data_IF_722863226635
#
_entry.id   IF_722863226635
#
_cell.length_a   1.000
_cell.length_b   1.000
_cell.length_c   1.000
_cell.angle_alpha   90.00
_cell.angle_beta   90.00
_cell.angle_gamma   90.00
#
_symmetry.space_group_name_H-M   'P 1'
#
loop_
_entity.id
_entity.type
_entity.pdbx_description
1 polymer ?
#
# COMPACT_ATOMS: atom_id res chain seq x y z
N UNK A 1 24.92 26.65 56.59
CA UNK A 1 26.62 26.67 56.72
C UNK A 1 27.15 25.39 57.11
N UNK A 2 28.33 25.46 56.10
CA UNK A 2 29.43 24.43 55.51
C UNK A 2 29.11 23.60 54.23
N UNK A 3 27.86 23.66 53.30
CA UNK A 3 27.95 23.27 52.49
C UNK A 3 28.55 23.57 51.31
N UNK A 4 28.94 23.09 49.88
CA UNK A 4 29.83 23.70 48.95
C UNK A 4 28.80 23.18 47.83
N UNK A 5 28.43 23.99 46.73
CA UNK A 5 28.03 23.70 44.89
C UNK A 5 28.75 23.52 44.23
N UNK A 6 29.03 22.71 43.70
CA UNK A 6 30.23 23.11 42.48
C UNK A 6 29.24 22.36 41.55
N UNK A 7 29.03 23.62 39.66
CA UNK A 7 29.68 24.52 40.02
C UNK A 7 28.88 25.48 40.78
N UNK A 8 29.68 26.95 41.45
CA UNK A 8 28.42 27.71 41.80
C UNK A 8 27.38 28.51 41.18
N UNK A 9 26.19 28.36 41.15
CA UNK A 9 25.07 29.12 40.51
C UNK A 9 25.64 30.34 40.04
N UNK A 10 26.15 31.08 40.94
CA UNK A 10 26.81 32.47 40.88
C UNK A 10 27.34 32.74 39.62
N UNK A 11 28.68 31.43 39.09
CA UNK A 11 29.65 32.11 38.19
C UNK A 11 28.89 31.07 36.52
N UNK A 12 27.19 30.83 36.49
CA UNK A 12 26.92 30.30 35.32
C UNK A 12 26.15 31.11 34.72
N UNK A 13 26.80 31.88 33.70
CA UNK A 13 26.71 33.11 32.41
C UNK A 13 25.49 32.76 31.48
N UNK A 14 25.14 31.21 31.58
CA UNK A 14 24.33 30.81 30.46
C UNK A 14 23.54 29.56 31.15
N UNK A 15 22.27 29.98 31.48
CA UNK A 15 21.58 28.83 31.70
C UNK A 15 19.91 28.27 30.97
N UNK A 16 20.84 28.41 29.85
CA UNK A 16 19.98 27.82 28.68
C UNK A 16 20.50 26.25 28.67
N UNK A 17 21.54 25.96 28.99
CA UNK A 17 22.50 24.61 29.58
C UNK A 17 21.92 23.87 30.03
N UNK A 18 21.63 22.16 29.88
CA UNK A 18 21.82 21.93 31.04
C UNK A 18 22.78 21.98 31.88
N UNK A 19 22.22 21.63 33.45
CA UNK A 19 23.20 22.16 33.67
C UNK A 19 23.38 20.88 35.63
N UNK A 20 24.77 20.24 36.00
CA UNK A 20 24.63 19.58 36.84
C UNK A 20 25.76 20.22 38.28
N UNK A 21 24.69 20.31 39.20
CA UNK A 21 25.47 21.10 40.72
C UNK A 21 25.77 19.77 41.30
N UNK A 22 26.93 19.41 42.00
CA UNK A 22 26.96 18.59 42.58
C UNK A 22 26.95 19.34 44.30
N UNK A 23 26.20 19.03 44.86
CA UNK A 23 25.59 19.72 46.72
C UNK A 23 26.69 18.24 47.35
N UNK A 24 27.76 19.11 48.25
CA UNK A 24 28.55 18.45 49.33
C UNK A 24 28.19 18.71 50.12
N UNK A 25 27.89 17.76 51.79
CA UNK A 25 27.81 18.63 52.65
C UNK A 25 29.07 18.57 53.98
N UNK A 26 28.72 18.98 54.78
CA UNK A 26 29.98 19.39 55.79
C UNK A 26 30.78 18.15 56.27
N UNK A 27 29.75 17.17 56.13
CA UNK A 27 30.20 15.73 56.46
C UNK A 27 30.66 14.97 55.39
N UNK A 28 30.82 15.65 53.80
CA UNK A 28 31.54 15.48 52.48
C UNK A 28 30.74 14.44 52.06
N UNK A 29 28.76 14.05 51.70
CA UNK A 29 28.20 13.34 51.59
C UNK A 29 27.84 14.59 50.45
N UNK A 30 27.92 14.10 49.37
CA UNK A 30 27.57 14.38 47.96
C UNK A 30 26.51 14.25 46.96
N UNK A 31 25.40 14.82 46.93
CA UNK A 31 24.44 14.83 46.17
C UNK A 31 24.60 15.77 44.68
N UNK A 32 24.18 14.81 43.58
CA UNK A 32 23.80 15.10 41.85
C UNK A 32 22.22 16.11 41.71
N UNK A 33 22.32 17.20 41.50
CA UNK A 33 20.89 17.59 41.09
C UNK A 33 21.44 18.31 39.26
N UNK A 34 20.51 17.73 39.21
CA UNK A 34 20.39 18.24 37.57
C UNK A 34 19.33 19.40 37.34
N UNK A 35 19.94 20.81 36.50
CA UNK A 35 18.70 21.87 36.16
C UNK A 35 18.75 21.41 34.80
N UNK A 36 17.66 22.04 34.43
CA UNK A 36 17.16 21.78 32.62
C UNK A 36 16.27 23.19 32.41
N UNK A 37 16.65 23.52 31.79
CA UNK A 37 16.01 24.88 31.45
C UNK A 37 14.84 24.65 30.39
N UNK A 38 13.56 24.79 30.89
CA UNK A 38 12.60 24.94 29.65
C UNK A 38 11.67 26.03 29.29
N UNK A 39 12.30 26.90 28.04
CA UNK A 39 11.25 27.92 27.99
C UNK A 39 9.80 27.51 27.69
N UNK A 40 8.55 27.95 28.57
CA UNK A 40 7.79 28.21 28.86
C UNK A 40 6.76 28.04 27.24
N UNK A 41 5.81 27.15 27.01
CA UNK A 41 5.43 27.23 26.05
C UNK A 41 4.38 28.42 25.64
N UNK A 42 4.79 28.90 24.36
CA UNK A 42 3.87 30.35 23.85
C UNK A 42 2.93 30.16 22.98
N UNK A 43 1.81 30.29 23.48
CA UNK A 43 0.70 29.69 22.24
C UNK A 43 0.01 30.54 22.03
N UNK A 44 -0.80 30.98 20.61
CA UNK A 44 -1.29 31.53 19.82
C UNK A 44 -2.80 30.70 19.83
N UNK A 45 -3.56 31.22 20.42
CA UNK A 45 -5.21 31.12 19.80
C UNK A 45 -5.98 31.36 18.66
N UNK A 46 -6.55 30.28 18.48
CA UNK A 46 -6.68 30.18 16.47
C UNK A 46 -5.86 30.17 15.43
N UNK A 47 -6.17 30.17 14.16
CA UNK A 47 -5.53 30.24 13.03
C UNK A 47 -4.41 31.32 12.54
N UNK A 48 -3.63 30.82 12.17
CA UNK A 48 -2.38 32.43 11.58
C UNK A 48 -2.35 31.80 10.28
N UNK A 49 -2.76 33.49 9.74
CA UNK A 49 -2.55 33.73 8.31
C UNK A 49 -0.74 34.35 8.29
N UNK A 50 -0.18 33.81 7.48
CA UNK A 50 1.40 34.78 7.18
C UNK A 50 1.15 35.02 5.51
N UNK A 51 0.60 35.93 5.00
CA UNK A 51 0.21 36.41 3.71
C UNK A 51 1.81 37.22 2.91
N UNK A 52 3.08 37.53 3.53
CA UNK A 52 3.85 38.10 3.99
C UNK A 52 5.08 37.73 3.86
N UNK A 53 6.78 37.96 3.21
CA UNK A 53 7.73 37.86 3.85
C UNK A 53 7.65 38.60 5.66
N UNK A 54 7.29 39.87 5.35
CA UNK A 54 7.02 40.54 6.51
C UNK A 54 6.76 39.99 7.77
N UNK A 55 5.67 39.17 7.42
CA UNK A 55 4.62 38.68 8.74
C UNK A 55 5.35 37.53 8.91
N UNK A 56 6.07 36.88 7.84
CA UNK A 56 7.18 35.62 9.04
C UNK A 56 7.83 36.29 9.69
N UNK A 57 8.53 37.20 9.15
CA UNK A 57 10.08 37.54 9.82
C UNK A 57 9.41 37.85 11.22
N UNK A 58 8.19 38.61 11.42
CA UNK A 58 7.27 39.47 12.53
C UNK A 58 7.06 37.92 13.73
N UNK A 59 6.79 37.05 13.16
CA UNK A 59 6.45 35.69 13.46
C UNK A 59 7.55 35.06 14.81
N UNK A 60 9.08 35.35 14.33
CA UNK A 60 10.08 35.55 15.18
C UNK A 60 9.76 36.24 16.62
N UNK A 61 9.50 37.31 16.52
CA UNK A 61 9.31 38.16 17.61
C UNK A 61 8.39 38.07 18.43
N UNK A 62 7.66 37.12 18.25
CA UNK A 62 6.36 36.36 19.15
C UNK A 62 6.88 35.76 19.96
N UNK A 63 7.85 34.76 19.92
CA UNK A 63 8.00 34.03 20.56
C UNK A 63 7.36 32.45 20.70
N UNK A 64 6.45 32.99 19.92
CA UNK A 64 5.20 31.87 19.72
C UNK A 64 6.09 30.51 19.13
N UNK A 65 5.54 29.63 19.79
CA UNK A 65 6.15 27.81 19.35
C UNK A 65 5.10 27.11 19.47
N UNK A 66 3.74 27.21 19.94
CA UNK A 66 2.32 26.57 19.45
C UNK A 66 1.33 26.94 18.97
N UNK A 67 0.51 26.77 17.55
CA UNK A 67 -0.36 27.40 17.19
C UNK A 67 -1.90 26.33 17.66
N UNK A 68 -2.53 27.24 18.14
CA UNK A 68 -3.84 26.08 18.79
C UNK A 68 -5.02 26.89 17.56
N UNK A 69 -4.65 25.89 16.68
CA UNK A 69 -5.38 26.09 14.90
C UNK A 69 -4.82 26.25 13.80
N UNK A 70 -4.96 26.06 12.42
CA UNK A 70 -4.33 26.31 11.23
C UNK A 70 -3.11 26.91 11.21
N UNK A 71 -2.30 26.82 10.80
CA UNK A 71 -0.83 27.90 9.65
C UNK A 71 -1.42 27.73 8.07
N UNK A 72 -1.57 29.21 7.70
CA UNK A 72 -1.43 29.41 6.66
C UNK A 72 -0.28 29.50 5.93
N UNK A 73 0.76 29.52 4.87
CA UNK A 73 1.77 30.18 4.73
C UNK A 73 1.57 30.36 3.33
N UNK A 74 0.80 31.79 2.90
CA UNK A 74 1.30 32.25 1.49
C UNK A 74 -0.75 32.26 1.32
N UNK A 75 -0.83 32.88 0.08
CA UNK A 75 -1.94 32.57 -0.58
C UNK A 75 -1.56 32.62 -1.74
N UNK A 76 -3.08 32.40 -2.58
CA UNK A 76 -3.03 32.02 -4.31
C UNK A 76 -2.45 33.27 -5.09
N UNK A 77 -2.64 34.17 -4.83
CA UNK A 77 -1.67 35.42 -5.47
C UNK A 77 -1.41 36.19 -5.39
N UNK A 78 -0.71 36.54 -3.51
CA UNK A 78 -0.04 37.27 -2.93
C UNK A 78 0.99 37.66 -2.73
N UNK A 79 1.54 38.01 -2.14
CA UNK A 79 3.47 38.70 -2.04
C UNK A 79 4.03 37.72 -2.05
N UNK A 80 5.18 37.77 -2.56
CA UNK A 80 5.78 36.33 -2.20
C UNK A 80 7.15 35.69 -1.13
N UNK A 81 6.76 34.93 -0.18
CA UNK A 81 7.45 34.50 1.03
C UNK A 81 8.22 33.65 0.46
N UNK A 82 9.81 34.15 0.48
CA UNK A 82 10.95 33.14 -0.02
C UNK A 82 11.66 32.48 1.03
N UNK A 83 11.41 32.50 2.39
CA UNK A 83 11.66 32.12 3.59
C UNK A 83 11.03 31.78 4.68
N UNK A 84 11.40 30.45 5.62
CA UNK A 84 10.52 30.56 6.52
C UNK A 84 11.01 30.39 7.83
N UNK A 85 12.02 31.26 7.99
CA UNK A 85 13.06 31.10 9.07
C UNK A 85 12.24 32.11 10.22
N UNK A 86 11.65 32.94 10.33
CA UNK A 86 10.76 33.04 10.89
C UNK A 86 9.78 32.33 12.05
N UNK A 87 9.99 31.06 11.74
CA UNK A 87 9.34 30.24 12.00
C UNK A 87 10.04 29.00 12.60
N UNK A 88 11.32 29.17 12.82
CA UNK A 88 12.18 28.36 13.61
C UNK A 88 12.03 27.75 14.97
N UNK A 89 11.05 28.44 15.84
CA UNK A 89 10.84 28.09 17.01
C UNK A 89 9.53 27.31 16.94
N UNK A 90 8.76 26.96 16.51
CA UNK A 90 7.61 26.43 16.34
C UNK A 90 7.93 24.86 16.44
N UNK A 91 6.72 24.22 17.40
CA UNK A 91 6.72 22.90 17.63
C UNK A 91 5.41 22.22 17.25
N UNK A 92 4.24 23.17 17.28
CA UNK A 92 3.27 22.36 17.20
C UNK A 92 2.14 23.40 16.33
N UNK A 93 2.46 22.52 15.82
CA UNK A 93 0.21 23.31 15.05
C UNK A 93 -1.09 22.26 15.09
N UNK A 94 -1.81 22.59 16.17
CA UNK A 94 -2.99 21.67 16.52
C UNK A 94 -3.74 21.41 15.43
N UNK A 95 -4.10 22.04 14.03
CA UNK A 95 -4.87 21.33 12.86
C UNK A 95 -4.14 21.71 11.60
N UNK A 96 -4.30 22.10 10.49
CA UNK A 96 -3.33 22.16 9.56
C UNK A 96 -2.66 23.12 8.84
N UNK A 97 -1.56 22.64 8.47
CA UNK A 97 -0.53 23.59 7.75
C UNK A 97 -0.63 23.26 6.18
N UNK A 98 -0.69 24.43 5.79
CA UNK A 98 -1.28 24.43 4.53
C UNK A 98 -0.45 25.74 3.61
N UNK A 99 0.79 24.75 3.09
CA UNK A 99 1.15 25.66 1.71
C UNK A 99 0.60 26.19 0.59
N UNK A 100 0.60 27.85 0.37
CA UNK A 100 -0.32 28.44 -0.95
C UNK A 100 0.93 28.87 -1.86
N UNK A 101 0.28 28.99 -3.24
CA UNK A 101 1.64 29.35 -4.25
C UNK A 101 2.38 30.48 -4.32
N UNK A 102 1.92 31.69 -3.33
CA UNK A 102 3.10 32.96 -3.32
C UNK A 102 4.29 32.08 -2.33
N UNK A 103 4.36 31.40 -1.18
CA UNK A 103 5.15 30.70 -1.33
C UNK A 103 6.34 29.79 -2.05
N UNK A 104 7.52 30.41 -2.25
CA UNK A 104 8.37 30.54 -3.35
C UNK A 104 9.65 29.66 -3.43
N UNK A 105 9.57 29.42 -1.56
CA UNK A 105 10.82 28.80 -1.42
C UNK A 105 10.92 27.40 -2.00
N UNK A 106 11.93 26.63 -1.90
CA UNK A 106 12.08 25.51 -2.82
C UNK A 106 12.08 24.37 -1.43
N UNK A 107 12.13 24.86 -0.44
CA UNK A 107 11.65 23.69 0.94
C UNK A 107 11.16 24.28 2.11
N UNK A 108 10.89 23.55 2.96
CA UNK A 108 10.35 23.93 4.30
C UNK A 108 11.28 24.38 5.77
N UNK A 109 12.61 24.69 5.16
CA UNK A 109 13.68 25.01 6.24
C UNK A 109 12.91 26.20 7.12
N UNK A 110 13.14 25.87 8.14
CA UNK A 110 12.62 26.73 9.13
C UNK A 110 11.18 26.22 9.93
N UNK A 111 10.72 25.18 9.29
CA UNK A 111 10.44 24.32 10.29
C UNK A 111 10.71 23.09 10.84
N UNK A 112 12.05 23.12 10.65
CA UNK A 112 12.46 21.85 11.28
C UNK A 112 12.61 21.49 12.73
N UNK A 113 11.76 22.30 13.66
CA UNK A 113 11.96 21.83 14.91
C UNK A 113 10.53 21.97 15.20
N UNK A 114 8.96 21.58 14.08
CA UNK A 114 8.13 21.54 14.22
C UNK A 114 8.17 20.10 14.78
N UNK A 115 7.43 19.30 15.80
CA UNK A 115 7.12 17.77 16.04
C UNK A 115 5.54 17.50 15.81
N UNK A 116 4.68 17.97 16.53
CA UNK A 116 3.42 18.04 15.88
C UNK A 116 2.58 18.81 15.16
N UNK A 117 1.80 18.00 14.22
CA UNK A 117 0.73 18.60 13.27
C UNK A 117 -0.34 18.12 13.59
N UNK A 118 -1.62 18.70 12.97
CA UNK A 118 -3.24 17.96 13.17
C UNK A 118 -3.13 17.73 11.58
N UNK A 119 -2.68 18.89 10.06
CA UNK A 119 -2.44 17.91 9.25
C UNK A 119 -1.09 19.02 8.03
N UNK A 120 -0.69 18.32 7.43
CA UNK A 120 -0.13 18.28 6.25
C UNK A 120 -0.97 18.96 5.03
N UNK A 121 -0.80 19.74 4.47
CA UNK A 121 -1.74 19.91 3.04
C UNK A 121 -0.92 21.07 2.15
N UNK A 122 -0.49 20.58 1.00
CA UNK A 122 -0.06 21.02 -0.44
C UNK A 122 -0.67 20.64 -1.29
N UNK A 123 -1.59 21.33 -1.62
CA UNK A 123 -2.67 20.92 -2.53
C UNK A 123 -3.87 20.54 -1.84
N UNK A 124 -4.85 19.54 -2.45
CA UNK A 124 -5.74 18.01 -1.76
C UNK A 124 -5.77 17.17 -2.60
N UNK A 125 -6.87 15.68 -1.70
CA UNK A 125 -6.58 14.89 -2.85
C UNK A 125 -7.48 14.92 -4.43
N UNK A 126 -7.90 16.03 -4.37
CA UNK A 126 -8.82 16.16 -6.13
C UNK A 126 -8.13 17.40 -6.53
N UNK A 127 -6.89 18.41 -6.15
CA UNK A 127 -6.61 19.24 -6.81
C UNK A 127 -4.90 19.56 -6.13
N UNK A 128 -4.45 19.23 -7.54
CA UNK A 128 -2.71 19.72 -7.53
C UNK A 128 -2.82 20.87 -7.11
N UNK A 129 -1.52 21.33 -6.00
CA UNK A 129 -1.34 22.31 -5.68
C UNK A 129 -0.63 23.40 -6.97
N UNK A 130 -0.47 24.66 -7.08
CA UNK A 130 -0.34 25.43 -7.88
C UNK A 130 0.85 25.90 -7.72
N UNK A 131 1.40 25.87 -6.40
CA UNK A 131 3.00 25.87 -6.16
C UNK A 131 3.85 25.37 -6.89
N UNK A 132 4.94 25.84 -7.60
CA UNK A 132 5.67 25.52 -8.97
C UNK A 132 6.84 25.69 -7.90
N UNK A 133 7.71 25.92 -6.82
CA UNK A 133 9.00 26.33 -6.20
C UNK A 133 9.24 25.25 -4.88
N UNK A 134 8.26 25.52 -4.78
CA UNK A 134 8.29 24.25 -3.85
C UNK A 134 8.27 22.66 -4.03
N UNK A 135 10.20 22.07 -4.08
CA UNK A 135 10.96 20.96 -4.43
C UNK A 135 10.90 19.68 -3.61
N UNK A 136 11.18 20.82 -2.27
CA UNK A 136 11.35 19.27 -0.67
C UNK A 136 10.47 19.58 0.47
N UNK A 137 9.85 18.06 1.01
CA UNK A 137 8.89 18.58 2.20
C UNK A 137 9.71 17.53 2.92
N UNK A 138 10.57 18.99 3.89
CA UNK A 138 11.00 18.25 4.90
C UNK A 138 10.68 18.72 6.14
N UNK A 139 10.40 17.70 7.21
CA UNK A 139 10.27 17.99 8.21
C UNK A 139 10.75 16.85 9.14
N UNK A 140 12.10 17.36 9.68
CA UNK A 140 13.08 16.30 10.54
C UNK A 140 12.62 16.10 11.64
N UNK A 141 12.14 16.73 12.59
CA UNK A 141 11.63 17.08 13.50
C UNK A 141 10.26 16.63 14.07
N UNK A 142 9.19 16.10 13.30
CA UNK A 142 7.94 15.70 13.39
C UNK A 142 7.66 14.18 13.97
N UNK A 143 7.27 14.15 14.90
CA UNK A 143 6.77 12.52 15.28
C UNK A 143 5.58 12.03 15.08
N UNK A 144 4.33 13.09 15.00
CA UNK A 144 2.96 12.45 14.37
C UNK A 144 2.58 13.38 13.56
N UNK A 145 1.47 13.02 13.30
CA UNK A 145 0.34 13.38 11.92
C UNK A 145 -0.87 13.31 12.75
N UNK A 146 -2.07 14.04 13.45
CA UNK A 146 -2.95 12.93 13.67
C UNK A 146 -3.87 13.18 13.02
N UNK A 147 -4.15 13.79 11.88
CA UNK A 147 -4.67 13.85 10.53
C UNK A 147 -4.49 13.50 9.15
N UNK A 148 -4.23 14.39 8.39
CA UNK A 148 -4.17 13.87 6.63
C UNK A 148 -2.77 14.38 6.57
N UNK A 149 -1.82 13.76 5.74
CA UNK A 149 -0.86 14.19 5.12
C UNK A 149 -0.86 14.05 3.61
N UNK A 150 -0.97 15.43 3.07
CA UNK A 150 -1.69 15.62 1.69
C UNK A 150 -0.39 16.37 0.85
N UNK A 151 0.32 15.92 0.12
CA UNK A 151 0.93 16.47 -0.76
C UNK A 151 0.52 15.72 -2.65
N UNK A 152 -0.38 16.91 -2.83
CA UNK A 152 -0.54 16.42 -4.48
C UNK A 152 0.06 17.35 -5.25
N UNK A 153 0.97 17.62 -5.90
CA UNK A 153 1.76 18.47 -6.44
C UNK A 153 2.73 17.99 -7.93
N UNK A 154 2.95 18.63 -8.95
CA UNK A 154 3.52 18.08 -10.16
C UNK A 154 5.34 17.88 -9.75
N UNK A 155 5.70 19.27 -8.80
CA UNK A 155 7.13 19.63 -8.72
C UNK A 155 7.50 18.96 -7.83
N UNK A 156 7.25 18.11 -7.00
CA UNK A 156 7.97 17.87 -5.61
C UNK A 156 8.63 16.62 -5.93
N UNK A 157 10.12 16.58 -5.45
CA UNK A 157 11.15 15.52 -5.46
C UNK A 157 11.46 14.74 -4.71
N UNK A 158 11.60 15.50 -3.18
CA UNK A 158 11.96 14.99 -2.25
C UNK A 158 10.78 14.88 -1.13
N UNK A 159 10.42 13.96 -0.31
CA UNK A 159 9.93 14.03 1.06
C UNK A 159 10.37 13.25 2.05
N UNK A 160 10.49 14.21 3.14
CA UNK A 160 11.38 13.72 4.06
C UNK A 160 10.50 13.68 5.78
N UNK A 161 10.04 12.93 6.15
CA UNK A 161 9.35 12.71 7.61
C UNK A 161 10.08 11.16 8.29
N UNK A 162 11.07 12.01 8.75
CA UNK A 162 12.13 10.46 9.12
C UNK A 162 11.61 9.67 10.40
N UNK A 163 11.04 10.89 11.43
CA UNK A 163 11.05 10.06 12.78
C UNK A 163 9.10 10.32 13.27
N UNK A 164 8.31 10.36 11.88
CA UNK A 164 7.24 10.25 12.04
C UNK A 164 6.44 8.63 12.26
N UNK A 165 5.86 8.27 13.33
CA UNK A 165 5.35 6.79 13.72
C UNK A 165 4.25 6.93 12.84
N UNK A 166 3.53 7.27 12.91
CA UNK A 166 1.78 7.72 12.43
C UNK A 166 1.26 8.77 11.73
N UNK A 167 0.45 8.03 10.33
CA UNK A 167 -0.43 9.40 10.34
C UNK A 167 -1.86 8.89 10.22
N UNK A 168 -2.40 9.78 10.81
CA UNK A 168 -3.86 9.43 11.99
C UNK A 168 -5.40 9.12 11.00
N UNK A 169 -5.16 9.83 9.77
CA UNK A 169 -6.22 9.74 8.21
C UNK A 169 -5.40 8.99 7.23
N UNK A 170 -5.69 9.74 5.94
CA UNK A 170 -5.08 9.83 4.75
C UNK A 170 -3.38 10.17 4.23
N UNK A 171 -2.32 9.18 4.34
CA UNK A 171 -1.04 9.85 3.52
C UNK A 171 -1.61 10.03 2.04
N UNK A 172 -1.75 10.93 1.50
CA UNK A 172 -1.95 10.99 0.20
C UNK A 172 -0.75 11.58 -0.16
N UNK A 173 0.03 11.15 -1.19
CA UNK A 173 1.35 11.28 -2.22
C UNK A 173 1.39 11.17 -3.71
N UNK A 174 1.29 12.40 -4.22
CA UNK A 174 1.35 12.43 -5.79
C UNK A 174 1.79 13.33 -6.62
N UNK A 175 3.13 13.16 -7.37
CA UNK A 175 3.97 13.70 -7.34
C UNK A 175 4.10 13.30 -9.05
N UNK A 176 4.80 14.22 -9.86
CA UNK A 176 4.99 13.78 -11.44
C UNK A 176 6.74 13.51 -11.27
N UNK A 177 7.45 14.28 -10.31
CA UNK A 177 8.84 14.55 -10.31
C UNK A 177 9.32 13.93 -8.94
N UNK A 178 8.47 12.76 -7.97
CA UNK A 178 9.17 12.67 -7.17
C UNK A 178 10.25 11.20 -7.46
N UNK A 179 11.21 11.28 -6.38
CA UNK A 179 12.64 11.04 -6.76
C UNK A 179 13.03 10.57 -5.17
N UNK A 180 12.73 10.68 -4.19
CA UNK A 180 13.04 9.80 -2.78
C UNK A 180 11.85 10.49 -1.66
N UNK A 181 11.21 9.51 -1.10
CA UNK A 181 10.11 9.20 -0.19
C UNK A 181 11.33 8.64 1.07
N UNK A 182 11.44 9.43 2.55
CA UNK A 182 11.82 9.09 3.65
C UNK A 182 10.42 9.28 4.45
N UNK A 183 10.03 8.12 4.86
CA UNK A 183 9.09 7.73 5.71
C UNK A 183 8.87 6.41 6.65
N UNK A 184 10.29 5.82 6.93
CA UNK A 184 10.94 4.72 7.24
C UNK A 184 9.74 4.81 8.71
N UNK A 185 9.87 5.35 9.64
CA UNK A 185 9.44 5.26 10.93
C UNK A 185 8.36 5.35 11.25
N UNK A 186 7.04 5.54 9.78
CA UNK A 186 5.62 5.40 9.72
C UNK A 186 5.07 3.55 9.91
N UNK A 187 4.20 3.51 11.19
CA UNK A 187 4.01 2.58 11.42
C UNK A 187 2.75 2.00 11.73
N UNK A 188 2.29 3.31 11.08
CA UNK A 188 0.49 2.81 10.79
C UNK A 188 0.00 4.30 10.06
N UNK A 189 -0.99 4.03 9.05
CA UNK A 189 -1.75 4.89 8.03
C UNK A 189 -3.04 4.56 8.72
N UNK A 190 -3.83 5.52 9.46
CA UNK A 190 -5.42 5.29 10.15
C UNK A 190 -6.37 5.26 9.10
N UNK A 191 -5.86 5.45 7.59
CA UNK A 191 -6.91 5.76 6.70
C UNK A 191 -6.32 5.05 5.22
N UNK A 192 -6.26 5.69 4.16
CA UNK A 192 -5.57 4.95 3.12
C UNK A 192 -3.83 5.68 3.02
N UNK A 193 -2.96 4.91 2.74
CA UNK A 193 -1.77 5.09 2.18
C UNK A 193 -2.20 4.93 0.56
N UNK A 194 -1.67 6.88 0.02
CA UNK A 194 -1.66 6.45 -1.67
C UNK A 194 -0.57 7.19 -1.84
N UNK A 195 0.24 6.58 -2.82
CA UNK A 195 1.99 7.03 -3.72
C UNK A 195 1.25 6.64 -4.67
N UNK A 196 0.97 7.71 -5.86
CA UNK A 196 0.89 7.87 -7.15
C UNK A 196 2.17 8.69 -7.75
N UNK A 197 2.92 8.47 -8.74
CA UNK A 197 3.79 9.50 -9.84
C UNK A 197 3.12 9.63 -10.85
N UNK A 198 3.27 9.99 -12.04
CA UNK A 198 2.31 10.44 -13.25
C UNK A 198 2.88 9.28 -14.48
N UNK A 199 1.74 9.31 -15.02
CA UNK A 199 1.88 8.49 -16.60
C UNK A 199 2.55 9.36 -17.30
N UNK A 200 2.78 10.59 -17.44
CA UNK A 200 3.93 11.45 -18.23
C UNK A 200 5.25 11.97 -17.59
N UNK A 201 5.54 10.84 -16.64
CA UNK A 201 7.03 11.09 -15.97
C UNK A 201 7.52 10.91 -17.26
N UNK A 202 8.38 12.56 -16.66
CA UNK A 202 9.73 13.00 -17.16
C UNK A 202 10.88 11.86 -17.28
N UNK A 203 11.53 11.22 -18.49
CA UNK A 203 12.45 10.76 -18.15
C UNK A 203 13.26 10.88 -17.44
N UNK A 204 13.47 11.91 -16.73
CA UNK A 204 14.46 12.33 -15.30
C UNK A 204 13.70 11.87 -14.17
N UNK A 205 12.73 11.66 -13.99
CA UNK A 205 11.67 11.48 -12.74
C UNK A 205 12.04 10.21 -12.62
N UNK A 206 13.03 8.95 -11.37
CA UNK A 206 13.57 8.27 -11.53
C UNK A 206 13.31 7.67 -9.92
N UNK A 207 12.42 7.80 -8.84
CA UNK A 207 12.09 6.86 -8.13
C UNK A 207 12.16 5.26 -8.18
N UNK A 208 13.31 4.83 -7.32
CA UNK A 208 13.93 3.23 -8.06
C UNK A 208 13.35 2.57 -6.79
N UNK A 209 12.78 3.20 -5.75
CA UNK A 209 12.11 2.48 -4.77
C UNK A 209 11.41 3.23 -4.06
N UNK A 210 10.14 2.60 -3.18
CA UNK A 210 9.50 3.11 -2.22
C UNK A 210 9.13 2.33 -1.29
N UNK A 211 9.81 2.53 -0.31
CA UNK A 211 10.21 2.04 1.31
C UNK A 211 9.14 2.75 2.60
N UNK A 212 8.93 1.55 3.19
CA UNK A 212 8.11 1.69 4.73
C UNK A 212 8.65 1.24 5.15
N UNK A 213 9.63 0.58 5.98
CA UNK A 213 10.52 0.16 7.22
C UNK A 213 9.71 -0.59 8.08
N UNK A 214 8.61 0.46 8.71
CA UNK A 214 8.19 0.43 9.84
C UNK A 214 6.32 -0.12 10.07
N UNK A 215 6.07 0.11 9.04
CA UNK A 215 4.88 0.33 8.49
C UNK A 215 4.11 -1.34 8.79
N UNK A 216 2.78 -1.37 9.78
CA UNK A 216 2.52 -2.48 10.13
C UNK A 216 1.08 -2.37 9.55
N UNK A 217 0.03 -1.50 10.06
CA UNK A 217 -1.02 -0.96 9.23
C UNK A 217 -1.82 0.17 8.64
N UNK A 218 -2.61 -0.26 7.79
CA UNK A 218 -3.04 0.34 6.51
C UNK A 218 -4.14 0.35 7.34
N UNK A 219 -5.65 1.09 7.56
CA UNK A 219 -6.95 1.42 8.12
C UNK A 219 -7.83 0.79 6.70
N UNK A 220 -7.36 1.47 5.94
CA UNK A 220 -8.75 1.79 4.89
C UNK A 220 -7.59 0.80 3.18
N UNK A 221 -7.45 1.92 2.36
CA UNK A 221 -6.72 1.24 1.07
C UNK A 221 -5.06 1.40 0.91
N UNK A 222 -4.27 0.96 0.78
CA UNK A 222 -2.81 1.18 0.12
C UNK A 222 -3.22 1.32 -1.67
N UNK A 223 -2.66 2.26 -2.28
CA UNK A 223 -2.50 2.33 -3.74
C UNK A 223 -0.98 2.61 -3.48
N UNK A 224 -0.36 2.04 -4.51
CA UNK A 224 0.77 2.27 -5.33
C UNK A 224 0.51 2.47 -7.08
N UNK A 225 0.88 3.38 -7.76
CA UNK A 225 0.58 3.49 -8.91
C UNK A 225 1.01 4.38 -10.17
N UNK A 226 1.57 4.29 -11.22
CA UNK A 226 1.89 5.50 -11.78
C UNK A 226 3.52 5.37 -11.73
N UNK A 227 4.10 4.60 -11.21
CA UNK A 227 5.49 4.15 -11.65
C UNK A 227 6.83 3.76 -12.27
N UNK A 228 6.81 4.03 -13.69
CA UNK A 228 7.28 2.88 -14.60
C UNK A 228 8.70 3.01 -14.51
N UNK A 229 9.73 3.59 -13.93
CA UNK A 229 10.76 3.12 -13.49
C UNK A 229 11.33 2.35 -11.70
N UNK A 230 10.38 2.38 -11.19
CA UNK A 230 10.33 2.34 -9.61
C UNK A 230 10.68 0.40 -9.74
N UNK A 231 11.83 -0.47 -9.71
CA UNK A 231 12.25 -1.40 -9.42
C UNK A 231 12.17 -2.04 -7.89
N UNK A 232 11.63 -1.62 -6.81
CA UNK A 232 11.02 -2.29 -5.76
C UNK A 232 10.25 -1.59 -4.90
N UNK A 233 9.29 -2.02 -4.21
CA UNK A 233 8.46 -1.79 -3.13
C UNK A 233 8.76 -2.30 -2.00
N UNK A 234 9.19 -1.83 -0.95
CA UNK A 234 9.68 -2.91 0.48
C UNK A 234 8.58 -2.51 1.74
N UNK A 235 7.63 -3.29 1.94
CA UNK A 235 6.95 -3.25 3.14
C UNK A 235 7.23 -4.59 3.92
N UNK A 236 8.50 -4.62 4.86
CA UNK A 236 8.73 -5.76 5.00
C UNK A 236 8.03 -5.81 6.44
N UNK A 237 7.53 -5.04 7.00
CA UNK A 237 6.64 -5.38 8.46
C UNK A 237 5.37 -4.95 8.73
N UNK A 238 4.61 -4.57 7.21
CA UNK A 238 3.01 -4.75 6.90
C UNK A 238 2.17 -5.89 6.68
N UNK A 239 1.69 -6.15 7.92
CA UNK A 239 0.73 -7.12 8.54
C UNK A 239 -0.42 -7.21 8.39
N UNK A 240 -0.63 -5.54 8.17
CA UNK A 240 -2.62 -5.99 7.54
C UNK A 240 -2.82 -4.67 6.23
N UNK A 241 -4.04 -4.77 5.87
CA UNK A 241 -4.79 -3.39 5.28
C UNK A 241 -5.95 -3.72 5.00
N UNK A 242 -6.65 -2.76 6.09
CA UNK A 242 -8.36 -3.25 6.12
C UNK A 242 -8.77 -3.21 4.68
N UNK A 243 -8.83 -2.40 3.53
CA UNK A 243 -9.23 -2.27 2.15
C UNK A 243 -8.66 -2.68 1.48
N UNK A 244 -8.42 -2.61 0.06
CA UNK A 244 -7.65 -3.34 -1.38
C UNK A 244 -6.20 -2.29 -1.44
N UNK A 245 -5.51 -3.68 -1.46
CA UNK A 245 -4.07 -2.99 -2.04
C UNK A 245 -4.05 -3.31 -3.47
N UNK A 246 -3.52 -1.99 -3.63
CA UNK A 246 -3.52 -1.56 -5.52
C UNK A 246 -2.24 -1.35 -5.68
N UNK A 247 -1.64 -2.22 -6.72
CA UNK A 247 0.01 -2.21 -7.45
C UNK A 247 -0.51 -2.39 -9.13
N UNK A 248 -0.45 -1.06 -9.67
CA UNK A 248 -0.73 -0.73 -10.98
C UNK A 248 0.14 0.32 -11.68
N UNK A 249 0.47 -0.10 -13.15
CA UNK A 249 1.31 0.82 -14.22
C UNK A 249 2.68 0.93 -13.51
N UNK A 250 2.83 -0.42 -13.15
CA UNK A 250 5.08 -0.13 -13.11
C UNK A 250 5.21 -1.53 -13.68
N UNK A 251 6.19 -0.50 -15.08
CA UNK A 251 6.96 -1.69 -16.21
C UNK A 251 7.91 -2.45 -15.37
N UNK A 252 8.88 -1.62 -14.40
CA UNK A 252 10.25 -1.75 -14.16
C UNK A 252 10.20 -3.25 -12.78
N UNK A 253 9.36 -2.95 -11.80
CA UNK A 253 9.05 -3.84 -10.79
C UNK A 253 9.32 -5.68 -11.28
N UNK A 254 9.83 -6.30 -10.68
CA UNK A 254 10.68 -7.25 -11.22
C UNK A 254 9.61 -8.32 -9.72
N UNK A 255 9.55 -8.07 -8.81
CA UNK A 255 8.55 -8.69 -7.76
C UNK A 255 7.76 -8.15 -6.98
N UNK A 256 7.19 -8.67 -5.90
CA UNK A 256 6.14 -7.77 -5.08
C UNK A 256 6.12 -8.67 -3.99
N UNK A 257 6.67 -8.56 -2.95
CA UNK A 257 6.73 -9.40 -1.61
C UNK A 257 6.67 -8.52 -0.16
N UNK A 258 5.36 -9.35 0.21
CA UNK A 258 4.78 -8.60 1.79
C UNK A 258 4.93 -9.70 2.43
N UNK A 259 5.99 -10.30 2.70
CA UNK A 259 5.94 -11.82 4.05
C UNK A 259 5.04 -11.51 5.19
N UNK A 260 5.00 -10.46 6.04
CA UNK A 260 4.29 -10.61 6.72
C UNK A 260 2.87 -10.06 7.53
N UNK A 261 2.55 -9.70 5.99
CA UNK A 261 1.08 -9.65 5.69
C UNK A 261 0.14 -11.14 5.44
N UNK A 262 -0.63 -11.06 6.93
CA UNK A 262 -1.91 -11.41 7.72
C UNK A 262 -3.17 -11.42 6.19
N UNK A 263 -3.59 -9.90 6.43
CA UNK A 263 -4.55 -10.09 5.75
C UNK A 263 -4.61 -9.01 5.05
N UNK A 264 -5.46 -8.78 3.82
CA UNK A 264 -5.81 -7.91 3.15
C UNK A 264 -7.57 -8.30 2.43
N UNK A 265 -8.00 -6.50 2.92
CA UNK A 265 -9.53 -6.82 2.39
C UNK A 265 -9.90 -7.27 0.27
N UNK A 266 -8.81 -6.65 0.04
CA UNK A 266 -8.95 -7.20 -1.23
C UNK A 266 -6.92 -7.08 -1.90
N UNK A 267 -6.81 -7.39 -3.18
CA UNK A 267 -5.59 -7.37 -3.78
C UNK A 267 -5.80 -7.49 -5.63
N UNK A 268 -5.41 -5.98 -5.80
CA UNK A 268 -5.07 -5.44 -7.28
C UNK A 268 -3.66 -5.26 -7.50
N UNK A 269 -3.35 -6.23 -8.82
CA UNK A 269 -2.28 -6.24 -9.35
C UNK A 269 -2.47 -6.11 -10.79
N UNK A 270 -2.11 -4.87 -11.37
CA UNK A 270 -2.55 -4.76 -12.99
C UNK A 270 -1.37 -4.14 -13.41
N UNK A 271 -1.15 -4.12 -14.98
CA UNK A 271 -0.25 -3.27 -15.82
C UNK A 271 0.98 -3.46 -14.95
N UNK A 272 1.58 -4.49 -14.27
CA UNK A 272 3.30 -4.43 -13.85
C UNK A 272 3.92 -5.89 -14.64
N UNK A 273 4.45 -5.18 -16.10
CA UNK A 273 4.72 -5.47 -17.08
C UNK A 273 6.02 -6.39 -16.69
N UNK A 274 6.82 -6.27 -15.53
CA UNK A 274 8.41 -7.08 -15.62
C UNK A 274 7.91 -7.72 -14.02
N UNK A 275 6.41 -7.53 -13.88
CA UNK A 275 6.66 -8.50 -11.98
C UNK A 275 6.25 -10.34 -12.59
N UNK A 276 7.44 -10.94 -11.89
CA UNK A 276 7.10 -12.35 -12.18
C UNK A 276 7.60 -13.12 -10.62
N UNK A 277 7.83 -12.63 -9.65
CA UNK A 277 7.22 -12.77 -8.70
C UNK A 277 6.40 -12.43 -7.84
N UNK A 278 5.47 -12.60 -7.02
CA UNK A 278 4.53 -12.71 -5.97
C UNK A 278 4.65 -13.35 -5.05
N UNK A 279 5.27 -12.93 -3.46
CA UNK A 279 5.49 -13.62 -2.11
C UNK A 279 4.63 -12.98 -1.26
N UNK A 280 3.93 -13.79 -1.00
CA UNK A 280 2.72 -13.66 0.40
C UNK A 280 2.44 -14.70 1.50
N UNK A 281 3.84 -14.90 1.75
CA UNK A 281 3.53 -16.56 1.99
C UNK A 281 2.82 -16.53 3.81
N UNK A 282 2.96 -15.50 4.14
CA UNK A 282 2.07 -14.72 5.73
C UNK A 282 0.45 -15.05 5.42
N UNK A 283 0.06 -14.51 4.14
CA UNK A 283 -0.96 -14.63 4.10
C UNK A 283 -2.23 -15.28 4.03
N UNK A 284 -2.85 -15.36 5.46
CA UNK A 284 -4.14 -16.10 5.83
C UNK A 284 -5.40 -16.12 5.51
N UNK A 285 -5.53 -14.75 5.00
CA UNK A 285 -7.21 -13.69 4.73
C UNK A 285 -7.33 -12.82 3.53
N UNK A 286 -7.93 -13.03 2.12
CA UNK A 286 -7.86 -11.86 1.15
C UNK A 286 -9.70 -11.79 1.10
N UNK A 287 -9.99 -10.58 0.75
CA UNK A 287 -11.06 -9.91 0.03
C UNK A 287 -11.27 -10.13 -1.54
N UNK A 288 -11.95 -9.45 -2.28
CA UNK A 288 -11.49 -9.49 -3.94
C UNK A 288 -10.21 -9.52 -4.12
N UNK A 289 -9.63 -10.67 -5.12
CA UNK A 289 -8.52 -10.37 -5.34
C UNK A 289 -8.29 -10.82 -7.21
N UNK A 290 -7.69 -9.59 -7.77
CA UNK A 290 -7.73 -9.57 -9.06
C UNK A 290 -5.96 -9.38 -9.53
N UNK A 291 -5.07 -10.68 -9.66
CA UNK A 291 -4.29 -10.22 -10.61
C UNK A 291 -3.88 -11.10 -11.78
N UNK A 292 -3.94 -9.93 -12.57
CA UNK A 292 -3.39 -9.33 -14.21
C UNK A 292 -1.84 -9.15 -14.42
N UNK A 293 -0.98 -10.10 -14.72
CA UNK A 293 0.51 -9.87 -14.85
C UNK A 293 1.32 -11.14 -15.53
N UNK A 294 1.44 -10.49 -16.90
CA UNK A 294 1.80 -11.16 -18.11
C UNK A 294 3.20 -12.14 -18.13
N UNK A 295 3.63 -12.21 -16.78
CA UNK A 295 5.24 -12.68 -16.48
C UNK A 295 5.34 -13.50 -14.67
N UNK A 296 4.23 -13.43 -14.24
CA UNK A 296 4.52 -13.98 -13.28
C UNK A 296 4.19 -15.67 -13.05
N UNK A 297 5.04 -16.41 -12.77
CA UNK A 297 5.65 -17.99 -12.93
C UNK A 297 5.89 -18.41 -11.71
N UNK A 298 6.12 -17.24 -10.35
CA UNK A 298 5.38 -17.77 -8.92
C UNK A 298 5.17 -17.06 -8.27
N UNK A 299 3.50 -17.59 -7.67
CA UNK A 299 2.60 -16.98 -6.82
C UNK A 299 2.87 -17.45 -5.20
N UNK A 300 2.93 -17.57 -4.28
CA UNK A 300 3.33 -17.96 -3.13
C UNK A 300 2.22 -16.98 -2.01
N UNK A 301 1.24 -17.97 -1.99
CA UNK A 301 0.11 -18.11 -0.90
C UNK A 301 -0.06 -19.48 -0.07
N UNK A 302 1.31 -19.62 0.72
CA UNK A 302 1.13 -21.03 1.18
C UNK A 302 0.08 -21.20 2.38
N UNK A 303 0.05 -19.57 3.22
CA UNK A 303 -1.05 -19.86 4.30
C UNK A 303 -2.22 -19.29 3.96
N UNK A 304 -2.59 -19.04 2.51
CA UNK A 304 -3.61 -18.98 2.57
C UNK A 304 -4.72 -19.62 2.80
N UNK A 305 -5.85 -19.55 3.89
CA UNK A 305 -6.88 -19.78 4.50
C UNK A 305 -8.85 -19.77 3.87
N UNK A 306 -8.77 -18.83 4.17
CA UNK A 306 -10.21 -18.05 3.25
C UNK A 306 -9.97 -16.67 2.50
N UNK A 307 -10.63 -16.90 1.49
CA UNK A 307 -10.68 -16.10 0.29
C UNK A 307 -12.80 -15.72 0.91
N UNK A 308 -12.62 -14.35 0.75
CA UNK A 308 -13.81 -13.85 1.63
C UNK A 308 -14.40 -12.86 0.18
N UNK A 309 -13.71 -13.19 -0.56
CA UNK A 309 -14.17 -12.15 -2.05
C UNK A 309 -13.81 -12.82 -3.11
N UNK A 310 -14.31 -12.60 -4.19
CA UNK A 310 -14.14 -13.56 -5.83
C UNK A 310 -12.56 -13.21 -6.04
N UNK A 311 -11.78 -14.61 -6.50
CA UNK A 311 -10.54 -14.40 -6.75
C UNK A 311 -10.55 -14.69 -8.04
N UNK A 312 -9.58 -13.69 -8.70
CA UNK A 312 -9.26 -13.67 -10.57
C UNK A 312 -7.67 -13.79 -10.66
N UNK A 313 -6.90 -14.93 -11.19
CA UNK A 313 -6.16 -14.98 -11.38
C UNK A 313 -6.00 -14.72 -12.73
N UNK A 314 -5.21 -13.67 -13.84
CA UNK A 314 -5.65 -13.93 -15.37
C UNK A 314 -3.78 -13.39 -15.68
N UNK A 315 -4.01 -14.19 -17.04
CA UNK A 315 -2.41 -14.23 -17.74
C UNK A 315 -1.12 -14.60 -17.07
N UNK A 316 -1.15 -15.03 -16.00
CA UNK A 316 -0.10 -15.37 -15.24
C UNK A 316 0.38 -16.73 -15.38
N UNK A 317 2.01 -17.49 -15.72
CA UNK A 317 2.45 -18.46 -16.22
C UNK A 317 2.87 -19.17 -14.96
N UNK A 318 1.83 -19.54 -14.43
CA UNK A 318 1.83 -20.52 -13.12
C UNK A 318 1.56 -21.55 -14.02
N UNK A 319 2.56 -22.88 -13.50
CA UNK A 319 2.19 -24.21 -13.94
C UNK A 319 1.10 -25.59 -13.39
N UNK A 320 1.18 -24.60 -11.84
CA UNK A 320 0.47 -25.55 -10.61
C UNK A 320 -0.29 -24.53 -9.60
N UNK A 321 -1.24 -25.07 -9.32
CA UNK A 321 -1.88 -24.22 -8.23
C UNK A 321 -2.80 -25.22 -7.06
N UNK A 322 -2.38 -24.87 -5.95
CA UNK A 322 -2.57 -26.29 -5.00
C UNK A 322 -3.85 -25.26 -4.28
N UNK A 323 -5.26 -25.35 -3.70
CA UNK A 323 -6.32 -24.78 -3.51
C UNK A 323 -6.84 -25.31 -2.00
N UNK A 324 -5.91 -26.49 -1.78
CA UNK A 324 -6.66 -27.84 -0.90
C UNK A 324 -6.30 -27.23 0.23
N UNK A 325 -5.94 -26.74 0.84
CA UNK A 325 -6.35 -25.52 2.41
C UNK A 325 -6.76 -24.72 2.26
N UNK A 326 -7.35 -24.06 1.32
CA UNK A 326 -8.01 -22.85 0.96
C UNK A 326 -9.64 -22.93 0.95
N UNK A 327 -10.64 -21.94 1.84
CA UNK A 327 -11.80 -21.83 1.59
C UNK A 327 -12.49 -21.06 0.77
N UNK A 328 -13.12 -21.17 -0.22
CA UNK A 328 -13.46 -19.79 -0.93
C UNK A 328 -14.70 -19.52 -0.36
N UNK A 329 -15.34 -19.97 0.73
CA UNK A 329 -16.65 -19.33 1.52
C UNK A 329 -17.82 -18.98 0.72
N UNK A 330 -18.33 -19.92 -0.72
CA UNK A 330 -18.99 -19.70 -1.64
C UNK A 330 -18.80 -18.80 -3.14
N UNK A 331 -17.40 -18.04 -2.70
CA UNK A 331 -17.05 -16.83 -3.84
C UNK A 331 -16.77 -17.58 -4.87
N UNK A 332 -16.54 -16.86 -6.38
CA UNK A 332 -15.99 -17.40 -7.43
C UNK A 332 -14.27 -17.41 -7.72
N UNK A 333 -13.53 -18.47 -7.67
CA UNK A 333 -12.48 -18.60 -8.21
C UNK A 333 -12.52 -18.24 -9.77
N UNK A 334 -12.09 -17.22 -10.76
CA UNK A 334 -11.71 -17.49 -11.98
C UNK A 334 -10.18 -17.79 -12.18
N UNK A 335 -10.15 -18.25 -13.15
CA UNK A 335 -8.64 -18.83 -13.74
C UNK A 335 -8.34 -18.32 -15.26
N UNK A 336 -8.00 -17.49 -15.49
CA UNK A 336 -7.20 -17.20 -16.64
C UNK A 336 -5.98 -17.48 -17.52
N UNK A 337 -5.28 -18.65 -17.01
CA UNK A 337 -3.62 -18.82 -17.02
C UNK A 337 -3.60 -19.91 -17.81
N UNK A 338 -2.76 -19.53 -19.19
CA UNK A 338 -2.18 -20.32 -20.18
C UNK A 338 -1.83 -21.73 -20.11
N UNK A 339 -0.76 -21.60 -18.69
CA UNK A 339 0.42 -22.64 -18.76
C UNK A 339 0.02 -23.40 -17.34
N UNK A 340 -1.32 -22.77 -16.75
CA UNK A 340 -1.55 -23.39 -15.60
C UNK A 340 -2.16 -25.25 -16.05
N UNK A 341 -1.51 -26.34 -15.95
CA UNK A 341 -1.60 -27.69 -16.41
C UNK A 341 -2.40 -28.33 -15.08
N UNK A 342 -1.97 -27.71 -14.05
CA UNK A 342 -2.52 -28.72 -12.92
C UNK A 342 -3.04 -28.07 -11.52
N UNK A 343 -4.28 -28.30 -11.24
CA UNK A 343 -4.81 -27.71 -10.18
C UNK A 343 -4.85 -28.80 -8.66
N UNK A 344 -4.48 -28.51 -7.75
CA UNK A 344 -4.92 -29.34 -6.26
C UNK A 344 -5.54 -28.69 -5.84
N UNK A 345 -6.73 -29.83 -5.18
CA UNK A 345 -8.02 -28.72 -3.96
C UNK A 345 -8.41 -29.88 -2.93
N UNK A 346 -9.19 -29.68 -2.04
CA UNK A 346 -9.97 -30.45 -0.93
C UNK A 346 -11.00 -31.13 -1.74
N UNK A 347 -11.62 -32.36 -1.40
CA UNK A 347 -12.47 -32.93 -1.86
C UNK A 347 -14.12 -31.97 -2.26
N UNK A 348 -14.42 -30.98 -1.48
CA UNK A 348 -14.84 -30.40 -1.45
C UNK A 348 -14.84 -28.75 -1.83
N UNK A 349 -14.99 -28.04 -2.72
CA UNK A 349 -14.17 -27.09 -3.43
C UNK A 349 -15.58 -25.92 -3.13
N UNK A 350 -15.66 -24.77 -1.97
CA UNK A 350 -16.79 -23.99 -1.61
C UNK A 350 -16.74 -23.08 -2.29
N UNK A 351 -17.12 -22.95 -3.64
CA UNK A 351 -17.17 -21.66 -4.32
C UNK A 351 -18.06 -22.65 -5.86
N UNK A 352 -17.73 -20.93 -6.57
CA UNK A 352 -17.86 -21.60 -8.04
C UNK A 352 -16.20 -21.47 -8.65
N UNK A 353 -15.58 -22.75 -9.82
CA UNK A 353 -14.70 -22.76 -10.23
C UNK A 353 -14.56 -22.44 -11.76
N UNK A 354 -13.95 -21.36 -12.51
CA UNK A 354 -13.98 -21.19 -13.67
C UNK A 354 -12.78 -20.84 -14.18
N UNK A 355 -12.88 -21.99 -15.37
CA UNK A 355 -11.63 -22.13 -16.12
C UNK A 355 -11.63 -21.59 -17.53
N UNK A 356 -11.42 -20.32 -17.55
CA UNK A 356 -11.54 -19.44 -18.69
C UNK A 356 -9.89 -19.16 -19.62
N UNK A 357 -9.06 -19.95 -19.82
CA UNK A 357 -7.87 -19.56 -20.26
C UNK A 357 -8.20 -18.92 -21.72
N UNK A 358 -7.43 -18.07 -21.96
CA UNK A 358 -7.39 -17.46 -23.41
C UNK A 358 -6.00 -17.74 -24.24
N UNK A 359 -6.43 -18.45 -25.30
CA UNK A 359 -4.93 -19.08 -26.17
C UNK A 359 -4.18 -20.09 -25.34
N UNK A 360 -5.00 -21.05 -24.58
CA UNK A 360 -4.36 -22.31 -24.47
C UNK A 360 -4.44 -22.92 -24.89
N UNK A 361 -2.55 -23.41 -24.78
CA UNK A 361 -1.92 -24.34 -25.51
C UNK A 361 -1.81 -25.49 -25.37
N UNK A 362 -2.14 -26.05 -23.60
CA UNK A 362 -2.46 -27.34 -22.92
C UNK A 362 -2.36 -28.53 -23.72
N UNK A 363 -1.74 -29.23 -24.26
CA UNK A 363 -2.10 -30.35 -24.60
C UNK A 363 -2.35 -31.70 -23.61
N UNK A 364 -2.16 -30.92 -21.80
CA UNK A 364 -2.72 -31.79 -21.01
C UNK A 364 -3.11 -30.92 -19.61
N UNK A 365 -4.28 -31.30 -18.78
CA UNK A 365 -4.73 -30.76 -17.69
C UNK A 365 -4.83 -31.73 -16.62
N UNK A 366 -4.54 -31.82 -15.82
CA UNK A 366 -5.18 -32.08 -14.29
C UNK A 366 -5.57 -31.50 -13.51
N UNK A 367 -6.56 -31.88 -12.99
CA UNK A 367 -7.48 -32.02 -11.67
C UNK A 367 -7.32 -32.57 -10.69
N UNK A 368 -7.06 -32.34 -9.70
CA UNK A 368 -6.67 -33.55 -8.68
C UNK A 368 -7.26 -33.23 -6.62
N UNK A 369 -8.00 -34.14 -6.44
CA UNK A 369 -8.79 -33.60 -5.23
C UNK A 369 -10.18 -33.37 -4.74
N UNK A 370 -10.72 -32.76 -5.93
CA UNK A 370 -11.52 -31.87 -6.09
C UNK A 370 -13.17 -32.79 -6.56
N UNK A 371 -13.78 -33.25 -5.63
CA UNK A 371 -14.90 -34.19 -6.02
C UNK A 371 -16.34 -33.51 -6.51
N UNK A 372 -16.42 -32.38 -5.32
CA UNK A 372 -17.52 -31.88 -5.20
C UNK A 372 -17.28 -30.79 -5.14
N UNK A 373 -18.42 -29.18 -6.27
CA UNK A 373 -18.09 -28.16 -6.36
C UNK A 373 -19.22 -27.61 -5.72
N UNK A 374 -19.34 -26.78 -5.08
CA UNK A 374 -21.02 -26.36 -4.15
C UNK A 374 -21.81 -25.61 -4.94
N UNK A 375 -21.06 -24.92 -5.95
CA UNK A 375 -21.17 -23.47 -7.11
C UNK A 375 -21.47 -24.02 -8.08
N UNK A 376 -21.12 -23.01 -9.13
CA UNK A 376 -20.96 -23.35 -10.82
C UNK A 376 -19.56 -23.82 -11.05
N UNK A 377 -19.71 -24.44 -12.26
CA UNK A 377 -18.18 -24.99 -13.09
C UNK A 377 -18.30 -24.15 -14.27
N UNK A 378 -17.37 -23.80 -15.23
CA UNK A 378 -17.11 -23.56 -15.87
C UNK A 378 -15.44 -23.55 -16.70
N UNK A 379 -15.79 -24.69 -17.85
CA UNK A 379 -14.64 -24.67 -18.50
C UNK A 379 -14.61 -24.51 -20.27
N UNK A 380 -14.24 -23.12 -20.66
CA UNK A 380 -14.02 -22.87 -21.76
C UNK A 380 -12.32 -22.63 -22.09
N UNK A 381 -12.54 -22.93 -23.73
CA UNK A 381 -11.39 -22.96 -24.50
C UNK A 381 -9.78 -23.29 -24.25
N UNK A 382 -10.29 -24.78 -23.96
CA UNK A 382 -8.41 -25.75 -23.72
C UNK A 382 -9.06 -26.40 -25.37
N UNK A 383 -8.52 -25.98 -26.12
CA UNK A 383 -8.92 -26.23 -27.26
C UNK A 383 -7.66 -27.45 -27.89
N UNK A 384 -6.48 -27.47 -26.90
CA UNK A 384 -5.35 -28.85 -27.15
C UNK A 384 -5.62 -30.31 -26.60
N UNK A 385 -6.13 -29.79 -25.27
CA UNK A 385 -6.08 -31.16 -24.65
C UNK A 385 -6.95 -32.24 -25.28
N UNK A 386 -6.08 -33.75 -25.20
CA UNK A 386 -6.95 -34.71 -25.98
C UNK A 386 -7.48 -35.14 -25.08
N UNK A 387 -7.09 -35.54 -23.83
CA UNK A 387 -8.03 -36.03 -22.71
C UNK A 387 -8.62 -35.08 -21.93
N UNK A 388 -9.98 -35.25 -21.16
CA UNK A 388 -10.25 -34.17 -20.60
C UNK A 388 -11.11 -34.79 -19.32
N UNK A 389 -10.75 -35.09 -18.20
CA UNK A 389 -11.09 -36.11 -17.71
C UNK A 389 -11.08 -35.18 -16.05
N UNK A 390 -12.50 -35.30 -15.83
CA UNK A 390 -12.72 -34.63 -14.11
C UNK A 390 -13.38 -35.62 -13.51
N UNK A 391 -12.85 -34.73 -12.30
CA UNK A 391 -13.20 -35.94 -11.23
C UNK A 391 -14.20 -35.72 -10.51
N UNK A 392 -15.35 -34.94 -10.70
CA UNK A 392 -16.29 -34.48 -10.01
C UNK A 392 -16.99 -35.73 -9.72
N UNK A 393 -17.58 -35.68 -8.13
CA UNK A 393 -18.83 -36.32 -8.08
C UNK A 393 -20.54 -35.50 -8.17
N UNK A 394 -20.08 -34.55 -8.32
CA UNK A 394 -21.19 -33.34 -7.77
C UNK A 394 -20.45 -31.87 -8.33
N UNK A 395 -22.12 -31.36 -9.14
CA UNK A 395 -21.54 -30.39 -9.12
C UNK A 395 -22.55 -29.22 -8.44
N UNK A 396 -23.02 -28.23 -7.83
CA UNK A 396 -24.39 -28.05 -7.06
C UNK A 396 -25.18 -26.63 -7.67
N UNK A 397 -24.49 -26.13 -8.52
CA UNK A 397 -24.95 -24.76 -9.14
C UNK A 397 -25.25 -25.30 -11.32
N UNK A 398 -24.59 -24.50 -11.80
CA UNK A 398 -24.96 -24.34 -13.13
C UNK A 398 -23.47 -25.45 -13.92
N UNK A 399 -23.20 -26.15 -14.82
CA UNK A 399 -22.19 -26.28 -15.43
C UNK A 399 -21.96 -26.10 -17.18
N UNK A 400 -20.61 -25.40 -17.19
CA UNK A 400 -20.89 -25.09 -18.17
C UNK A 400 -19.15 -25.94 -19.32
N UNK A 401 -19.58 -26.31 -20.36
CA UNK A 401 -18.36 -27.54 -21.11
C UNK A 401 -17.95 -26.93 -22.65
N UNK A 402 -17.72 -25.95 -22.83
CA UNK A 402 -17.05 -25.76 -24.08
C UNK A 402 -15.35 -25.35 -24.59
N UNK A 403 -15.14 -26.68 -24.95
CA UNK A 403 -13.30 -26.89 -24.87
C UNK A 403 -12.79 -26.11 -26.06
N UNK A 404 -13.63 -25.95 -26.74
CA UNK A 404 -13.04 -25.74 -28.60
C UNK A 404 -14.09 -24.91 -29.28
N UNK A 405 -13.84 -23.51 -29.28
CA UNK A 405 -14.26 -22.55 -29.82
C UNK A 405 -13.48 -22.29 -31.09
N UNK A 406 -12.10 -22.56 -31.76
CA UNK A 406 -11.45 -22.50 -32.61
C UNK A 406 -11.45 -23.55 -33.68
N UNK A 407 -10.61 -23.26 -34.54
CA UNK A 407 -10.43 -24.23 -35.31
C UNK A 407 -9.54 -25.18 -35.87
N UNK A 408 -9.07 -25.80 -34.90
CA UNK A 408 -7.96 -26.58 -34.33
C UNK A 408 -8.53 -28.13 -34.15
N UNK A 409 -7.55 -28.60 -34.99
CA UNK A 409 -8.43 -30.28 -35.62
C UNK A 409 -7.40 -31.10 -34.38
N UNK A 410 -7.51 -30.93 -33.43
CA UNK A 410 -7.53 -32.00 -32.20
C UNK A 410 -8.37 -32.60 -31.86
N UNK A 411 -8.67 -33.65 -32.02
CA UNK A 411 -9.97 -34.62 -31.25
C UNK A 411 -9.91 -34.84 -29.65
N UNK A 412 -10.63 -34.39 -28.90
CA UNK A 412 -10.59 -34.59 -27.55
C UNK A 412 -11.72 -35.73 -26.91
N UNK A 413 -11.52 -36.19 -26.18
CA UNK A 413 -11.96 -37.37 -25.51
C UNK A 413 -12.28 -36.49 -24.37
N UNK A 414 -13.92 -36.18 -23.87
CA UNK A 414 -14.28 -35.09 -22.26
C UNK A 414 -15.40 -36.33 -21.76
N UNK A 415 -14.52 -36.28 -20.96
CA UNK A 415 -14.86 -37.83 -19.65
C UNK A 415 -15.53 -36.99 -18.11
N UNK A 416 -16.70 -37.47 -17.77
CA UNK A 416 -16.75 -37.25 -16.27
C UNK A 416 -17.44 -38.65 -15.74
N UNK A 417 -16.36 -39.31 -15.36
CA UNK A 417 -16.69 -40.94 -15.21
C UNK A 417 -17.48 -40.56 -13.83
N UNK A 418 -16.97 -39.89 -12.73
CA UNK A 418 -18.01 -40.09 -11.48
C UNK A 418 -19.09 -39.12 -11.15
N UNK A 419 -19.16 -38.55 -12.34
CA UNK A 419 -20.50 -37.37 -12.16
C UNK A 419 -22.25 -37.97 -11.95
N UNK A 420 -22.34 -37.54 -10.95
CA UNK A 420 -23.79 -38.19 -10.90
C UNK A 420 -24.74 -37.31 -10.37
N UNK A 421 -24.17 -36.25 -10.18
CA UNK A 421 -25.00 -34.99 -10.31
C UNK A 421 -24.87 -33.77 -10.87
N UNK A 422 -26.18 -32.58 -11.35
CA UNK A 422 -25.88 -31.08 -11.31
C UNK A 422 -27.07 -30.81 -11.33
N UNK A 423 -26.48 -29.61 -10.16
CA UNK A 423 -27.63 -29.10 -9.66
C UNK A 423 -28.52 -27.96 -10.15
N UNK A 424 -27.91 -27.18 -11.43
CA UNK A 424 -28.25 -26.65 -12.37
C UNK A 424 -28.62 -26.80 -13.68
N UNK A 425 -28.05 -26.25 -14.60
CA UNK A 425 -28.13 -26.06 -15.90
C UNK A 425 -26.89 -26.81 -16.61
N UNK A 426 -26.93 -28.15 -17.37
CA UNK A 426 -25.79 -28.54 -17.74
C UNK A 426 -25.33 -28.00 -19.31
N UNK A 427 -24.69 -26.85 -19.63
CA UNK A 427 -24.86 -26.44 -20.57
C UNK A 427 -23.47 -26.71 -21.49
N UNK A 428 -23.57 -27.30 -23.06
CA UNK A 428 -22.53 -27.87 -23.78
C UNK A 428 -22.52 -26.63 -25.09
N UNK A 429 -21.47 -26.14 -24.75
CA UNK A 429 -21.35 -24.96 -25.43
C UNK A 429 -20.48 -25.52 -26.88
N UNK A 430 -19.41 -25.16 -27.69
CA UNK A 430 -18.99 -25.44 -28.72
C UNK A 430 -17.60 -26.30 -28.26
N UNK A 431 -18.30 -27.78 -28.59
CA UNK A 431 -16.96 -28.62 -28.57
C UNK A 431 -16.67 -29.02 -30.00
N UNK A 432 -16.62 -28.28 -31.15
CA UNK A 432 -16.53 -28.66 -32.49
C UNK A 432 -15.11 -30.26 -32.72
N UNK A 433 -14.45 -30.22 -32.33
CA UNK A 433 -13.86 -31.43 -32.07
C UNK A 433 -13.34 -32.33 -30.96
N UNK A 434 -14.98 -32.20 -30.22
CA UNK A 434 -15.06 -33.28 -29.22
C UNK A 434 -15.68 -34.83 -30.21
N UNK A 435 -14.16 -35.99 -29.93
CA UNK A 435 -15.02 -37.45 -30.66
C UNK A 435 -16.07 -37.94 -29.27
N UNK A 436 -16.22 -37.76 -28.28
CA UNK A 436 -17.11 -38.17 -26.82
C UNK A 436 -17.31 -37.13 -25.95
N UNK A 437 -18.54 -37.10 -25.29
CA UNK A 437 -18.82 -36.35 -24.25
C UNK A 437 -19.03 -37.56 -23.77
N UNK A 438 -18.74 -37.84 -22.07
CA UNK A 438 -19.26 -39.14 -21.72
C UNK A 438 -19.82 -38.50 -20.33
N UNK A 439 -21.32 -38.90 -19.70
CA UNK A 439 -21.47 -39.15 -17.84
C UNK A 439 -21.93 -40.43 -17.70
N UNK A 440 -21.24 -41.04 -17.63
CA UNK A 440 -21.85 -42.71 -17.68
C UNK A 440 -22.63 -42.67 -16.36
N UNK A 441 -22.26 -41.94 -15.19
CA UNK A 441 -23.33 -42.22 -13.98
C UNK A 441 -24.13 -41.24 -13.72
N UNK A 442 -24.52 -40.13 -14.64
CA UNK A 442 -25.35 -38.82 -14.26
C UNK A 442 -26.71 -39.39 -14.43
N UNK A 443 -27.38 -39.18 -13.24
CA UNK A 443 -28.92 -39.29 -12.97
C UNK A 443 -29.86 -38.43 -13.07
N UNK A 444 -29.22 -36.77 -12.50
CA UNK A 444 -29.54 -35.56 -12.09
C UNK A 444 -29.51 -34.56 -12.47
#
# INVERSE_FOLDING_TARGET
EGASINPSPSTIEDWENEWKFVVTSKMQDSKVYSYTYQYADIEQSGSVVLATQAEVDNFAKTGINKIEGSLTIGTADGEEITNLDGLANLKQISNSLVINPSYKGTDLTGLDNLEQLGSFKLGSTTSTSKNITLKTVNLPSLLGVTGDFVVNSSVIEKISIPKVEFIGEDMYITSDALLDLDANAVESVGASLIVKGSVAQKESATTEAIVFSALKQIGNELTIQYFPKLQGIYLPALESVTGTASFSDMSSIGSLAMTELHSVGGLAIKNCKEISIVELPGLISCGETSVDANKVNKLNIASLKDVLGDMTLSNLLIEELDLSQINFNGNTLTLQCKQLNKIVGSETFNGSLFLLPKDCRLTEFTLEGISNIQGDFQCIDYFYVKEFVMPFIRVAGDMTIALNSGSVNTAAEIEFPKLQEIGGTLTLGTNRNANNITFPLLKK
#
